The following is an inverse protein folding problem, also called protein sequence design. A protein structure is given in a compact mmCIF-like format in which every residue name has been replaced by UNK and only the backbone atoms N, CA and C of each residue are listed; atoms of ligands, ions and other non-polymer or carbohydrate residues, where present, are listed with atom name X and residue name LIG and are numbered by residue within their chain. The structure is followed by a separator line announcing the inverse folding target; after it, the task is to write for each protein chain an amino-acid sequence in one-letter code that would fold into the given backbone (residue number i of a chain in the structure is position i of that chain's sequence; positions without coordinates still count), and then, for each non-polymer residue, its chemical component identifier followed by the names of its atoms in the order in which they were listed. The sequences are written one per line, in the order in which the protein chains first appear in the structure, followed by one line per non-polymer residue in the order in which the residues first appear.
data_IF_610158167009
#
_entry.id   IF_610158167009
#
_cell.length_a   1.000
_cell.length_b   1.000
_cell.length_c   1.000
_cell.angle_alpha   90.00
_cell.angle_beta   90.00
_cell.angle_gamma   90.00
#
_symmetry.space_group_name_H-M   'P 1'
#
loop_
_entity.id
_entity.type
_entity.pdbx_description
1 polymer ?
#
# COMPACT_ATOMS: atom_id res chain seq x y z
N UNK A 1 -8.84 -13.77 -1.48
CA UNK A 1 -8.21 -15.41 -1.99
C UNK A 1 -7.73 -16.13 -1.06
N UNK A 2 -8.74 -16.31 0.12
CA UNK A 2 -7.70 -17.39 1.29
C UNK A 2 -8.12 -18.74 0.71
N UNK A 3 -9.13 -19.13 -0.20
CA UNK A 3 -9.18 -20.15 -1.00
C UNK A 3 -8.11 -20.77 -1.64
N UNK A 4 -7.46 -21.75 -1.48
CA UNK A 4 -6.15 -22.44 -1.70
C UNK A 4 -6.34 -22.77 -3.31
N UNK A 5 -7.76 -23.36 -3.90
CA UNK A 5 -7.95 -23.62 -4.84
C UNK A 5 -7.69 -22.11 -6.02
N UNK A 6 -7.73 -20.99 -5.40
CA UNK A 6 -7.33 -19.75 -6.31
C UNK A 6 -6.58 -19.31 -5.96
N UNK A 7 -4.78 -19.96 -5.23
CA UNK A 7 -3.63 -19.52 -5.22
C UNK A 7 -2.68 -20.01 -6.20
N UNK A 8 -3.12 -21.28 -7.05
CA UNK A 8 -2.68 -21.48 -8.76
C UNK A 8 -3.47 -21.20 -9.87
N UNK A 9 -2.59 -20.24 -10.35
CA UNK A 9 -3.19 -19.66 -12.03
C UNK A 9 -2.46 -19.89 -12.99
N UNK A 10 -3.38 -20.30 -14.10
CA UNK A 10 -2.66 -20.19 -15.49
C UNK A 10 -2.72 -19.10 -15.91
N UNK A 11 -1.67 -18.45 -16.41
CA UNK A 11 -1.83 -17.31 -16.89
C UNK A 11 -1.20 -17.56 -18.56
N UNK A 12 -2.10 -16.49 -19.33
CA UNK A 12 -1.55 -16.16 -20.52
C UNK A 12 -2.05 -16.99 -21.08
N UNK A 13 -3.31 -17.86 -21.24
CA UNK A 13 -3.91 -18.79 -21.84
C UNK A 13 -4.44 -18.44 -23.16
N UNK A 14 -4.96 -17.01 -23.07
CA UNK A 14 -5.79 -16.47 -24.37
C UNK A 14 -4.94 -15.26 -25.30
N UNK A 15 -3.43 -15.10 -25.02
CA UNK A 15 -2.68 -14.11 -25.75
C UNK A 15 -1.78 -14.87 -26.27
N UNK A 16 -1.62 -14.44 -27.88
CA UNK A 16 -1.40 -15.30 -29.06
C UNK A 16 0.17 -15.63 -28.86
N UNK A 17 0.76 -14.30 -28.27
CA UNK A 17 2.28 -13.76 -28.17
C UNK A 17 3.08 -14.03 -26.79
N UNK A 18 2.38 -14.50 -25.92
CA UNK A 18 2.78 -14.74 -24.83
C UNK A 18 2.62 -16.25 -24.19
N UNK A 19 3.83 -16.73 -24.02
CA UNK A 19 3.79 -18.34 -23.41
C UNK A 19 3.29 -18.62 -22.20
N UNK A 20 1.99 -19.35 -22.25
CA UNK A 20 1.54 -19.71 -20.92
C UNK A 20 1.98 -20.23 -19.89
N UNK A 21 1.73 -19.68 -18.76
CA UNK A 21 2.98 -20.24 -17.57
C UNK A 21 1.76 -20.06 -16.33
N UNK A 22 2.18 -21.32 -15.25
CA UNK A 22 2.02 -21.17 -13.92
C UNK A 22 2.69 -20.13 -13.41
N UNK A 23 1.37 -19.64 -12.35
CA UNK A 23 1.84 -18.67 -11.39
C UNK A 23 0.75 -19.13 -10.20
N UNK A 24 1.59 -18.03 -9.03
CA UNK A 24 1.05 -18.20 -7.61
C UNK A 24 0.49 -16.94 -6.61
N UNK A 25 -0.31 -17.24 -5.94
CA UNK A 25 -0.70 -15.78 -5.12
C UNK A 25 -0.03 -15.97 -3.96
N UNK A 26 1.58 -15.25 -3.59
CA UNK A 26 1.94 -15.85 -2.21
C UNK A 26 1.75 -15.35 -1.44
N UNK A 27 1.06 -13.80 -1.09
CA UNK A 27 0.27 -13.36 0.10
C UNK A 27 -1.26 -13.12 -0.36
N UNK A 28 -2.26 -13.19 0.33
CA UNK A 28 -3.61 -13.00 0.19
C UNK A 28 -3.77 -11.72 0.24
N UNK A 29 -3.40 -11.27 1.17
CA UNK A 29 -3.70 -9.20 1.47
C UNK A 29 -2.60 -8.73 0.18
N UNK A 30 -2.00 -9.34 -0.46
CA UNK A 30 -1.43 -8.33 -1.45
C UNK A 30 -2.48 -8.28 -2.84
N UNK A 31 -3.42 -7.50 -2.37
CA UNK A 31 -4.16 -7.54 -3.28
C UNK A 31 -4.89 -6.12 -4.11
N UNK A 32 -5.10 -5.63 -5.11
CA UNK A 32 -5.63 -4.55 -5.28
C UNK A 32 -6.88 -3.93 -4.90
N UNK A 33 -7.73 -4.81 -4.08
CA UNK A 33 -8.52 -4.63 -3.05
C UNK A 33 -8.07 -3.90 -2.07
N UNK A 34 -7.26 -4.39 -1.08
CA UNK A 34 -6.53 -4.02 0.32
C UNK A 34 -5.85 -2.60 -0.52
N UNK A 35 -5.16 -1.97 -1.76
CA UNK A 35 -4.31 -1.41 -1.71
C UNK A 35 -5.75 0.00 -2.14
N UNK A 36 -6.52 0.07 -2.60
CA UNK A 36 -7.68 0.68 -2.86
C UNK A 36 -8.26 0.98 -1.67
N UNK A 37 -8.27 0.17 -0.73
CA UNK A 37 -9.02 0.36 0.45
C UNK A 37 -8.27 1.43 1.11
N UNK A 38 -6.84 1.44 1.39
CA UNK A 38 -5.86 1.76 2.41
C UNK A 38 -5.78 3.34 1.50
N UNK A 39 -5.59 3.52 -0.12
CA UNK A 39 -5.76 5.12 -0.39
C UNK A 39 -6.84 5.39 -0.55
N UNK A 40 -8.08 4.84 -0.65
CA UNK A 40 -9.32 5.99 -0.42
C UNK A 40 -9.62 6.95 0.44
N UNK A 41 -10.28 7.57 0.35
CA UNK A 41 -10.67 9.03 1.12
C UNK A 41 -11.61 8.79 2.37
N UNK A 42 -12.82 8.36 1.26
CA UNK A 42 -14.18 8.30 2.03
C UNK A 42 -14.33 6.77 1.13
N UNK A 43 -16.05 6.96 1.70
CA UNK A 43 -16.90 5.41 0.90
C UNK A 43 -17.08 5.40 -0.54
N UNK A 44 -17.28 7.09 -0.39
CA UNK A 44 -17.56 7.29 -2.29
C UNK A 44 -16.35 7.47 -3.01
N UNK A 45 -15.37 7.58 -2.34
CA UNK A 45 -14.00 8.03 -3.52
C UNK A 45 -13.48 6.10 -3.59
N UNK A 46 -14.09 4.93 -2.61
CA UNK A 46 -13.79 3.77 -2.51
C UNK A 46 -14.66 3.50 -3.65
N UNK A 47 -15.88 3.37 -3.74
CA UNK A 47 -16.65 3.12 -4.76
C UNK A 47 -16.15 3.47 -5.78
N UNK A 48 -15.52 4.74 -6.33
CA UNK A 48 -15.63 5.17 -7.40
C UNK A 48 -14.30 4.21 -8.40
N UNK A 49 -13.23 4.06 -7.18
CA UNK A 49 -11.89 3.47 -7.33
C UNK A 49 -12.14 1.33 -7.56
N UNK A 50 -13.48 1.34 -6.71
CA UNK A 50 -14.03 -0.26 -6.70
C UNK A 50 -14.53 -0.23 -8.52
N UNK A 51 -15.26 0.53 -8.89
CA UNK A 51 -15.72 0.98 -10.27
C UNK A 51 -14.88 0.72 -11.58
N UNK A 52 -13.66 1.25 -11.11
CA UNK A 52 -12.65 1.08 -12.03
C UNK A 52 -11.51 0.17 -12.40
N UNK A 53 -11.66 -0.70 -11.50
CA UNK A 53 -10.52 -1.66 -11.63
C UNK A 53 -11.34 -2.56 -12.97
N UNK A 54 -9.56 -3.10 -13.66
CA UNK A 54 -10.06 -3.42 -14.63
C UNK A 54 -9.91 -4.81 -14.86
N UNK A 55 -10.76 -5.82 -14.95
CA UNK A 55 -10.96 -7.19 -14.55
C UNK A 55 -10.00 -7.98 -15.59
N UNK A 56 -11.45 -7.49 -17.28
CA UNK A 56 -10.46 -7.60 -18.42
C UNK A 56 -10.30 -7.14 -19.50
N UNK A 57 -9.87 -7.78 -21.25
CA UNK A 57 -10.26 -6.90 -22.43
C UNK A 57 -11.07 -7.79 -22.94
N UNK A 58 -12.39 -6.58 -23.86
CA UNK A 58 -13.37 -6.95 -24.19
C UNK A 58 -12.57 -7.91 -25.73
N UNK A 59 -13.61 -8.83 -26.73
CA UNK A 59 -12.75 -8.86 -27.53
C UNK A 59 -12.69 -8.06 -28.99
N UNK A 60 -12.88 -7.01 -28.77
CA UNK A 60 -12.63 -5.17 -29.49
C UNK A 60 -11.22 -4.65 -28.93
N UNK A 61 -11.07 -5.23 -28.15
CA UNK A 61 -9.37 -4.87 -27.60
C UNK A 61 -9.66 -3.91 -26.02
N UNK A 62 -11.25 -3.33 -26.03
CA UNK A 62 -11.42 -2.00 -24.88
C UNK A 62 -11.58 -2.94 -23.90
N UNK A 63 -10.88 -2.23 -22.33
CA UNK A 63 -11.36 -2.99 -21.51
C UNK A 63 -12.87 -3.00 -20.44
N UNK A 64 -12.88 -4.05 -19.54
CA UNK A 64 -13.68 -4.09 -19.04
C UNK A 64 -14.11 -3.70 -17.78
N UNK A 65 -14.66 -3.12 -17.30
CA UNK A 65 -14.40 -2.80 -15.70
C UNK A 65 -15.28 -3.32 -14.60
N UNK A 66 -14.80 -3.38 -13.24
CA UNK A 66 -16.52 -3.36 -12.23
C UNK A 66 -17.68 -3.40 -12.20
N UNK A 67 -17.41 -1.43 -12.66
CA UNK A 67 -18.74 -1.45 -13.23
C UNK A 67 -20.12 -1.98 -13.85
N UNK A 68 -18.87 -2.82 -15.30
CA UNK A 68 -19.50 -3.71 -16.19
C UNK A 68 -20.69 -4.53 -15.77
N UNK A 69 -20.09 -5.01 -14.46
CA UNK A 69 -20.54 -6.91 -14.46
C UNK A 69 -21.52 -6.13 -13.17
N UNK A 70 -21.89 -4.94 -12.56
CA UNK A 70 -23.12 -4.50 -11.48
C UNK A 70 -22.68 -4.95 -10.58
N UNK A 71 -21.47 -5.45 -9.79
CA UNK A 71 -21.50 -6.33 -8.83
C UNK A 71 -20.60 -5.28 -8.18
N UNK A 72 -20.39 -4.03 -8.17
CA UNK A 72 -19.78 -3.40 -6.89
C UNK A 72 -20.86 -3.11 -5.72
N UNK A 73 -21.96 -2.71 -5.83
CA UNK A 73 -22.88 -2.77 -4.62
C UNK A 73 -22.56 -3.99 -3.34
N UNK A 74 -22.49 -5.72 -4.20
CA UNK A 74 -22.18 -7.08 -3.62
C UNK A 74 -20.49 -6.44 -2.50
N UNK A 75 -19.50 -5.76 -3.64
CA UNK A 75 -18.47 -5.50 -3.12
C UNK A 75 -18.52 -4.56 -2.32
N UNK A 76 -18.69 -3.42 -2.11
CA UNK A 76 -19.26 -2.19 -1.23
C UNK A 76 -19.97 -2.85 0.09
N UNK A 77 -20.58 -3.32 0.48
CA UNK A 77 -21.15 -4.32 1.53
C UNK A 77 -20.26 -5.19 2.39
N UNK A 78 -19.84 -6.02 1.10
CA UNK A 78 -18.46 -6.62 2.09
C UNK A 78 -17.38 -5.30 2.20
N UNK A 79 -16.92 -4.59 2.43
CA UNK A 79 -16.10 -3.64 2.63
C UNK A 79 -16.88 -2.78 3.57
N UNK A 80 -17.74 -2.66 4.32
CA UNK A 80 -18.81 -2.10 4.57
C UNK A 80 -17.86 -1.56 6.22
N UNK A 81 -17.66 -2.74 6.96
CA UNK A 81 -16.71 -2.86 7.90
C UNK A 81 -15.40 -2.32 8.12
N UNK A 82 -15.03 -2.85 6.51
CA UNK A 82 -13.34 -2.90 6.33
C UNK A 82 -12.66 -1.45 6.03
N UNK A 83 -13.98 -0.59 5.80
CA UNK A 83 -13.48 0.44 5.54
C UNK A 83 -13.45 1.99 7.16
N UNK A 84 -13.85 0.88 7.98
CA UNK A 84 -13.59 2.00 9.36
C UNK A 84 -12.07 1.66 10.00
N UNK A 85 -11.50 2.36 10.44
CA UNK A 85 -10.42 2.18 11.28
C UNK A 85 -10.49 1.93 12.40
N UNK A 86 -9.86 0.94 12.67
CA UNK A 86 -9.95 0.06 14.21
C UNK A 86 -9.13 1.30 15.61
N UNK A 87 -9.55 1.78 16.57
CA UNK A 87 -9.25 2.52 17.59
C UNK A 87 -8.65 1.23 18.86
N UNK A 88 -7.62 1.07 18.92
CA UNK A 88 -6.86 -0.21 20.08
C UNK A 88 -5.89 1.24 20.94
N UNK A 89 -6.06 0.36 22.35
CA UNK A 89 -5.05 1.31 23.10
C UNK A 89 -3.52 0.34 23.64
N UNK A 90 -2.26 0.77 23.33
CA UNK A 90 -1.55 0.40 23.72
C UNK A 90 -1.03 0.15 24.90
N UNK A 91 0.16 -0.41 25.39
CA UNK A 91 0.17 -1.30 27.17
C UNK A 91 0.08 0.08 27.63
N UNK A 92 0.73 1.10 27.14
CA UNK A 92 1.07 2.33 27.81
C UNK A 92 0.04 3.63 27.58
N UNK A 93 -1.35 2.82 27.24
CA UNK A 93 -2.38 3.61 27.46
C UNK A 93 -2.39 4.95 26.47
N UNK A 94 -1.28 4.82 25.41
CA UNK A 94 -1.43 5.12 24.06
C UNK A 94 -2.13 4.69 22.89
N UNK A 95 -3.66 5.46 22.33
CA UNK A 95 -4.25 5.15 21.30
C UNK A 95 -3.45 5.20 19.86
N UNK A 96 -4.05 4.07 19.63
CA UNK A 96 -3.35 3.51 18.21
C UNK A 96 -4.41 3.04 17.06
N UNK A 97 -4.69 3.44 15.84
CA UNK A 97 -5.23 3.54 14.82
C UNK A 97 -4.81 2.04 13.75
N UNK A 98 -5.36 1.08 13.45
CA UNK A 98 -5.10 0.00 12.48
C UNK A 98 -5.85 0.01 12.09
N UNK A 99 -5.78 -0.50 10.99
CA UNK A 99 -6.29 -0.25 9.42
C UNK A 99 -5.71 -0.50 7.91
N UNK A 100 -6.53 -1.48 7.44
CA UNK A 100 -5.64 -1.94 6.32
C UNK A 100 -4.69 -2.91 6.54
N UNK A 101 -3.74 -3.64 5.43
CA UNK A 101 -3.03 -4.12 5.58
C UNK A 101 -1.43 -4.17 4.39
N UNK A 102 -1.36 -2.61 4.09
CA UNK A 102 -0.11 -2.29 3.50
C UNK A 102 1.12 -2.98 3.54
N UNK A 103 1.32 -3.42 2.47
CA UNK A 103 2.97 -3.99 2.38
C UNK A 103 3.73 -2.69 1.04
N UNK A 104 4.82 -2.53 1.82
CA UNK A 104 5.59 -1.24 1.47
C UNK A 104 6.17 -2.13 0.09
N UNK A 105 6.72 -2.96 -0.20
CA UNK A 105 7.09 -3.45 -1.24
C UNK A 105 6.11 -3.96 -2.54
N UNK A 106 4.58 -4.15 -1.93
CA UNK A 106 3.75 -4.42 -3.26
C UNK A 106 3.07 -3.65 -2.80
N UNK A 107 2.36 -2.39 -2.11
CA UNK A 107 1.37 -1.60 -2.18
C UNK A 107 2.11 -0.28 -1.38
N UNK A 108 1.41 0.47 -1.02
CA UNK A 108 2.07 2.56 -1.15
C UNK A 108 2.70 2.01 0.42
N UNK A 109 2.89 0.87 1.28
CA UNK A 109 3.17 1.29 2.72
C UNK A 109 2.44 1.69 3.50
N UNK A 110 2.37 1.78 4.60
CA UNK A 110 2.00 2.49 6.25
C UNK A 110 0.35 1.99 5.95
N UNK A 111 -0.34 2.62 7.33
CA UNK A 111 -1.96 2.82 7.16
C UNK A 111 -2.55 3.42 6.51
N UNK A 112 -3.54 3.26 6.30
CA UNK A 112 -4.67 3.90 5.09
C UNK A 112 -4.62 5.16 5.61
N UNK A 113 -5.19 5.93 4.81
CA UNK A 113 -5.22 7.11 3.91
C UNK A 113 -6.34 8.31 5.29
N UNK A 114 -8.02 7.22 5.32
CA UNK A 114 -8.26 7.22 6.39
C UNK A 114 -8.36 7.23 7.82
N UNK A 115 -7.15 6.76 8.06
CA UNK A 115 -7.04 6.25 9.65
C UNK A 115 -5.73 7.10 9.83
N UNK A 116 -4.97 7.82 8.84
CA UNK A 116 -3.99 8.59 9.10
C UNK A 116 -5.39 10.10 9.48
N UNK A 117 -5.38 10.54 8.57
CA UNK A 117 -6.76 11.82 8.46
C UNK A 117 -7.46 11.54 9.90
N UNK A 118 -8.02 10.91 10.23
CA UNK A 118 -8.15 10.37 11.54
C UNK A 118 -7.79 11.27 12.52
N UNK A 119 -6.34 10.14 12.55
CA UNK A 119 -5.29 10.38 13.71
C UNK A 119 -5.18 11.64 14.14
N UNK A 120 -4.75 12.44 12.94
CA UNK A 120 -4.05 13.54 12.47
C UNK A 120 -5.39 14.92 13.32
N UNK A 121 -6.84 14.07 12.89
CA UNK A 121 -8.00 15.88 13.63
C UNK A 121 -8.18 15.37 15.30
N UNK A 122 -7.50 13.80 15.71
CA UNK A 122 -7.78 13.69 16.92
C UNK A 122 -6.72 13.67 17.85
N UNK A 123 -5.41 14.23 17.44
CA UNK A 123 -3.97 14.26 17.89
C UNK A 123 -3.52 15.35 17.70
N UNK A 124 -2.32 15.79 18.83
CA UNK A 124 -1.62 16.96 18.18
C UNK A 124 -0.53 16.12 17.43
N UNK A 125 0.07 14.95 17.73
CA UNK A 125 0.96 14.22 17.54
C UNK A 125 0.66 13.13 16.84
N UNK A 126 1.06 12.49 15.48
CA UNK A 126 0.65 11.53 14.53
C UNK A 126 2.05 10.79 14.52
N UNK A 127 2.39 9.44 14.62
CA UNK A 127 3.61 8.96 14.51
C UNK A 127 2.83 7.65 13.78
N UNK A 128 3.79 7.71 12.34
CA UNK A 128 3.09 6.38 11.60
C UNK A 128 4.58 5.77 10.78
N UNK A 129 4.52 4.33 10.36
CA UNK A 129 5.65 3.89 9.66
C UNK A 129 5.69 3.91 7.93
N UNK A 130 6.88 4.02 7.62
CA UNK A 130 6.65 4.41 6.23
C UNK A 130 6.89 3.13 5.35
N UNK A 131 6.92 2.02 6.03
CA UNK A 131 7.57 0.63 5.62
C UNK A 131 9.13 0.75 5.66
N UNK A 132 9.31 -0.35 5.98
CA UNK A 132 10.96 -1.11 5.62
C UNK A 132 11.39 -0.47 3.95
N UNK A 133 13.08 -0.69 4.39
CA UNK A 133 13.52 0.04 3.18
C UNK A 133 12.80 1.69 2.76
N UNK A 134 14.01 2.59 3.06
CA UNK A 134 13.63 3.88 2.54
C UNK A 134 13.27 4.18 1.05
N UNK A 135 13.91 3.26 0.26
CA UNK A 135 14.03 3.66 -1.15
C UNK A 135 12.96 2.76 -1.38
N UNK A 136 12.25 1.64 -0.77
CA UNK A 136 11.10 1.66 -1.01
C UNK A 136 9.43 1.83 -0.65
N UNK A 137 9.82 1.97 0.94
CA UNK A 137 8.13 2.80 1.87
C UNK A 137 8.35 3.72 1.67
N UNK A 138 9.47 4.55 2.04
CA UNK A 138 9.29 5.85 2.34
C UNK A 138 9.15 6.82 1.08
N UNK A 139 9.70 6.08 -0.13
CA UNK A 139 9.25 6.72 -1.71
C UNK A 139 8.06 6.52 -1.86
N UNK A 140 7.49 5.62 -1.64
CA UNK A 140 6.31 5.48 -1.95
C UNK A 140 4.86 5.88 -0.42
N UNK A 141 5.58 6.09 0.53
CA UNK A 141 4.79 6.61 1.64
C UNK A 141 4.93 8.71 0.96
N UNK A 142 6.07 8.68 0.68
CA UNK A 142 5.81 10.52 0.00
C UNK A 142 5.39 10.70 -1.57
N UNK A 143 4.93 9.58 -2.51
CA UNK A 143 4.73 10.08 -3.56
C UNK A 143 3.32 9.30 -4.19
N UNK A 144 3.02 8.39 -3.25
CA UNK A 144 1.47 7.95 -3.10
C UNK A 144 1.02 8.41 -2.17
N UNK A 145 1.38 7.99 -0.90
CA UNK A 145 -0.14 8.59 -0.08
C UNK A 145 -0.02 9.86 0.60
N UNK A 146 0.89 10.66 0.71
CA UNK A 146 1.21 12.04 1.15
C UNK A 146 0.55 12.63 0.34
N UNK A 147 0.77 12.48 -1.19
CA UNK A 147 0.05 13.21 -2.11
C UNK A 147 -1.35 13.25 -2.21
N UNK A 148 -1.94 11.25 -2.13
CA UNK A 148 -3.12 11.89 -2.31
C UNK A 148 -3.96 12.19 -0.85
N UNK A 149 -3.10 11.93 0.23
CA UNK A 149 -3.78 12.78 1.68
C UNK A 149 -3.59 14.11 1.20
N UNK A 150 -2.57 14.47 0.69
CA UNK A 150 -2.55 16.19 0.62
C UNK A 150 -1.68 16.74 1.59
N UNK A 151 -0.97 16.11 2.40
CA UNK A 151 -0.75 16.63 3.75
C UNK A 151 1.04 15.68 3.96
N UNK A 152 2.11 16.62 3.93
CA UNK A 152 3.39 15.46 4.02
C UNK A 152 4.05 15.67 5.72
N UNK A 153 4.81 14.43 5.86
CA UNK A 153 4.86 14.22 7.50
C UNK A 153 6.26 15.87 7.97
N UNK A 154 6.24 16.18 9.10
CA UNK A 154 6.40 17.22 9.35
C UNK A 154 8.02 16.99 10.03
N UNK A 155 8.24 15.72 10.20
CA UNK A 155 9.35 15.49 11.11
C UNK A 155 9.62 13.70 10.27
N UNK A 156 10.70 13.34 9.65
CA UNK A 156 11.34 11.76 9.03
C UNK A 156 12.13 11.51 9.98
N UNK A 157 12.21 10.54 10.73
CA UNK A 157 12.81 9.30 11.10
C UNK A 157 13.67 8.46 10.79
N UNK A 158 14.76 8.51 10.06
CA UNK A 158 15.45 7.37 9.79
C UNK A 158 15.97 6.50 11.16
N UNK A 159 15.86 5.22 10.83
CA UNK A 159 15.85 4.23 11.84
C UNK A 159 17.26 3.54 11.29
N UNK A 160 18.58 3.08 11.16
CA UNK A 160 18.94 2.41 11.06
C UNK A 160 19.89 1.79 12.25
N UNK A 161 20.01 0.72 12.15
CA UNK A 161 20.67 -0.58 12.64
C UNK A 161 22.63 -0.94 12.38
N UNK A 162 23.24 -0.69 13.48
CA UNK A 162 24.56 -1.04 13.13
C UNK A 162 24.68 -2.16 12.55
N UNK A 163 23.74 -3.56 13.08
CA UNK A 163 24.00 -4.67 12.22
C UNK A 163 23.86 -4.34 10.40
N UNK A 164 22.88 -3.83 10.35
CA UNK A 164 22.37 -3.85 8.53
C UNK A 164 23.53 -2.46 8.27
N UNK A 165 24.01 -2.01 8.81
CA UNK A 165 25.19 -1.01 8.28
C UNK A 165 26.54 -2.55 7.94
N UNK A 166 26.93 -2.94 9.16
CA UNK A 166 28.01 -3.87 8.80
C UNK A 166 27.60 -4.99 7.70
N UNK A 167 26.62 -5.07 8.00
CA UNK A 167 26.10 -6.27 7.01
C UNK A 167 26.55 -5.98 5.31
N UNK A 168 26.20 -4.29 4.51
CA UNK A 168 26.06 -3.64 3.79
C UNK A 168 27.38 -3.25 3.28
N UNK A 169 28.12 -2.75 4.77
CA UNK A 169 29.73 -2.07 4.63
C UNK A 169 30.21 -2.93 4.73
N UNK A 170 30.91 -3.24 3.62
CA UNK A 170 32.13 -3.37 2.90
C UNK A 170 32.45 -2.12 2.17
N UNK A 171 33.75 -1.81 2.84
CA UNK A 171 34.54 -0.17 2.80
C UNK A 171 33.70 0.69 1.84
N UNK A 172 32.96 0.73 0.54
CA UNK A 172 32.56 1.27 -0.27
C UNK A 172 31.25 1.39 -0.06
N UNK A 173 30.27 1.19 1.10
CA UNK A 173 28.70 1.02 0.95
C UNK A 173 29.31 2.43 2.50
N UNK A 174 30.02 2.74 3.45
CA UNK A 174 29.80 3.95 3.86
C UNK A 174 29.88 5.21 3.15
N UNK A 175 31.17 5.41 2.18
CA UNK A 175 31.21 6.51 1.65
C UNK A 175 29.98 6.58 0.35
N UNK A 176 29.56 5.87 0.09
CA UNK A 176 28.12 5.96 -0.78
C UNK A 176 26.93 6.68 0.05
N UNK A 177 27.12 6.30 1.20
CA UNK A 177 26.17 6.61 2.19
C UNK A 177 26.17 7.56 2.83
N UNK A 178 27.11 8.24 3.31
CA UNK A 178 27.97 10.00 3.16
C UNK A 178 27.87 10.83 2.33
N UNK A 179 28.70 10.23 0.83
CA UNK A 179 28.08 10.90 -0.14
C UNK A 179 26.56 11.42 -0.14
N UNK A 180 25.38 10.50 0.26
CA UNK A 180 23.85 11.08 -0.34
C UNK A 180 23.80 11.71 1.04
N UNK A 181 24.59 11.84 2.11
CA UNK A 181 23.51 12.08 3.05
C UNK A 181 24.00 13.68 2.70
N UNK A 182 25.45 13.76 2.20
CA UNK A 182 25.72 15.07 1.95
C UNK A 182 24.81 16.25 0.77
N UNK A 183 24.57 14.81 0.05
CA UNK A 183 23.99 15.62 -1.59
C UNK A 183 22.18 15.69 -0.49
N UNK A 184 21.98 15.31 0.48
CA UNK A 184 20.32 15.91 1.01
C UNK A 184 20.60 16.98 2.12
N UNK A 185 21.53 17.70 2.60
CA UNK A 185 21.87 18.83 3.30
C UNK A 185 22.06 19.66 2.84
N UNK A 186 22.44 19.58 1.22
CA UNK A 186 22.28 20.63 0.26
C UNK A 186 20.51 21.14 -0.13
N UNK A 187 19.91 20.71 -0.19
CA UNK A 187 18.52 21.84 0.25
C UNK A 187 18.11 22.92 0.77
#
# INVERSE_FOLDING_TARGET
MNDRALRKVTIAQTLKKEKTRDDNFIITVATEMMAILCISKDIEDLRKRVDNIIIAKNVNGGYVYVRDLNITGSIMALLKEAIKPNLVQTLENTPAFIHGGPFANIAHGCSSIIGTDLALKLSDYVITEAGFGADLGAEKFLDIKARELGKEPDLIVLVVSLRAVKEKSFEKGIQNILKHYNNLTEF
#
